data_IF_483821076988
#
_entry.id   IF_483821076988
#
_cell.length_a   1.000
_cell.length_b   1.000
_cell.length_c   1.000
_cell.angle_alpha   90.00
_cell.angle_beta   90.00
_cell.angle_gamma   90.00
#
_symmetry.space_group_name_H-M   'P 1'
#
loop_
_entity.id
_entity.type
_entity.pdbx_description
1 polymer ?
#
# COMPACT_ATOMS: atom_id res chain seq x y z
N UNK A 1 34.31 -7.88 17.14
CA UNK A 1 33.65 -7.71 15.59
C UNK A 1 31.84 -7.39 15.49
N UNK A 2 32.08 -5.80 14.90
CA UNK A 2 31.03 -5.44 14.69
C UNK A 2 30.61 -5.80 13.57
N UNK A 3 29.16 -6.88 13.78
CA UNK A 3 28.38 -7.45 12.78
C UNK A 3 28.28 -6.25 11.68
N UNK A 4 28.40 -5.65 10.47
CA UNK A 4 27.96 -4.96 9.25
C UNK A 4 27.02 -5.81 9.05
N UNK A 5 25.58 -5.22 9.24
CA UNK A 5 24.56 -5.56 8.69
C UNK A 5 24.51 -5.13 7.73
N UNK A 6 24.70 -5.93 6.13
CA UNK A 6 25.15 -5.71 4.85
C UNK A 6 23.39 -5.30 4.58
N UNK A 7 23.21 -4.57 4.79
CA UNK A 7 21.57 -3.54 4.10
C UNK A 7 22.16 -3.53 2.26
N UNK A 8 21.32 -4.85 1.86
CA UNK A 8 20.92 -4.59 0.14
C UNK A 8 20.09 -3.02 0.01
N UNK A 9 20.78 -2.15 -0.15
CA UNK A 9 20.52 -1.18 -0.65
C UNK A 9 19.79 -1.27 -2.15
N UNK A 10 18.78 -1.42 -1.84
CA UNK A 10 17.90 -1.85 -3.41
C UNK A 10 17.86 -0.61 -4.67
N UNK A 11 19.08 -0.55 -5.46
CA UNK A 11 19.29 0.30 -5.95
C UNK A 11 17.90 0.97 -6.95
N UNK A 12 17.91 2.11 -6.16
CA UNK A 12 16.38 2.85 -6.51
C UNK A 12 16.61 3.18 -8.54
N UNK A 13 15.46 2.57 -8.93
CA UNK A 13 15.50 2.81 -10.27
C UNK A 13 14.09 3.48 -10.90
N UNK A 14 14.66 4.80 -11.49
CA UNK A 14 13.85 5.32 -12.29
C UNK A 14 12.68 4.96 -13.15
N UNK A 15 10.88 4.55 -13.35
CA UNK A 15 10.39 3.96 -13.89
C UNK A 15 10.11 4.81 -15.21
N UNK A 16 10.45 5.92 -14.85
CA UNK A 16 10.29 6.81 -16.45
C UNK A 16 11.68 6.69 -16.97
N UNK A 17 12.76 6.49 -16.73
CA UNK A 17 14.21 6.36 -17.51
C UNK A 17 14.72 5.00 -17.55
N UNK A 18 14.66 4.76 -16.50
CA UNK A 18 14.91 3.56 -16.13
C UNK A 18 16.68 3.29 -15.47
N UNK A 19 17.05 4.47 -15.19
CA UNK A 19 17.97 4.66 -14.49
C UNK A 19 18.41 4.61 -13.32
N UNK A 20 19.22 3.72 -12.74
CA UNK A 20 19.73 3.46 -11.13
C UNK A 20 19.75 5.22 -10.65
N UNK A 21 19.52 5.55 -9.38
CA UNK A 21 20.13 6.67 -8.56
C UNK A 21 18.88 7.82 -8.50
N UNK A 22 17.89 7.41 -9.29
CA UNK A 22 16.63 8.96 -8.97
C UNK A 22 15.69 7.88 -9.34
N UNK A 23 14.51 8.39 -7.88
CA UNK A 23 12.94 8.33 -8.25
C UNK A 23 12.29 8.94 -9.28
N UNK A 24 10.98 8.61 -9.83
CA UNK A 24 10.23 9.22 -10.45
C UNK A 24 9.88 10.74 -10.44
N UNK A 25 10.16 11.25 -9.59
CA UNK A 25 9.73 12.87 -9.45
C UNK A 25 11.39 13.52 -9.36
N UNK A 26 12.45 12.87 -9.31
CA UNK A 26 13.69 13.61 -9.79
C UNK A 26 13.96 13.26 -10.85
N UNK A 27 13.33 12.59 -11.91
CA UNK A 27 13.52 12.36 -12.84
C UNK A 27 13.72 13.48 -13.93
N UNK A 28 15.15 13.87 -14.40
CA UNK A 28 15.70 15.01 -15.59
C UNK A 28 14.72 14.97 -16.72
N UNK A 29 13.82 13.48 -17.40
CA UNK A 29 13.35 13.91 -18.55
C UNK A 29 11.63 14.02 -18.03
N UNK A 30 11.21 14.05 -16.68
CA UNK A 30 10.35 14.35 -16.07
C UNK A 30 9.61 16.12 -16.05
N UNK A 31 10.94 16.50 -15.43
CA UNK A 31 11.02 18.21 -14.74
C UNK A 31 11.20 18.90 -16.05
N UNK A 32 11.72 18.57 -17.31
CA UNK A 32 11.13 19.15 -18.41
C UNK A 32 9.67 19.77 -18.63
N UNK A 33 8.66 19.17 -18.13
CA UNK A 33 7.57 19.61 -18.20
C UNK A 33 6.78 20.08 -16.67
N UNK A 34 7.70 20.87 -16.23
CA UNK A 34 7.14 21.18 -14.84
C UNK A 34 6.78 22.48 -14.54
N UNK A 35 7.81 23.62 -15.52
CA UNK A 35 8.54 24.82 -15.57
C UNK A 35 6.72 25.86 -16.36
N UNK A 36 5.57 25.37 -16.10
CA UNK A 36 4.54 26.46 -16.21
C UNK A 36 3.61 26.52 -14.99
N UNK A 37 3.71 26.18 -13.82
CA UNK A 37 2.83 26.97 -12.92
C UNK A 37 3.41 27.37 -11.71
N UNK A 38 4.51 28.27 -11.94
CA UNK A 38 4.89 29.33 -10.84
C UNK A 38 4.18 30.72 -11.77
N UNK A 39 3.64 30.75 -12.74
CA UNK A 39 3.01 32.27 -13.46
C UNK A 39 1.72 33.00 -12.55
N UNK A 40 1.36 32.54 -11.78
CA UNK A 40 -0.24 33.03 -11.14
C UNK A 40 0.79 33.16 -9.11
N UNK A 41 1.18 33.70 -9.11
CA UNK A 41 1.15 34.45 -7.58
C UNK A 41 1.57 36.10 -8.11
N UNK A 42 0.39 37.08 -8.45
CA UNK A 42 0.54 37.99 -8.52
C UNK A 42 -0.19 38.86 -7.68
N UNK A 43 -0.03 39.51 -6.13
CA UNK A 43 -0.82 40.30 -5.09
C UNK A 43 0.20 40.55 -4.20
N UNK A 44 0.10 41.90 -3.98
CA UNK A 44 0.75 42.42 -2.56
C UNK A 44 2.12 42.40 -2.28
N UNK A 45 2.81 43.36 -2.62
CA UNK A 45 3.95 44.10 -1.72
C UNK A 45 3.59 44.33 -0.10
N UNK A 46 4.10 43.82 0.59
CA UNK A 46 5.07 44.89 1.94
C UNK A 46 5.62 43.58 3.22
N UNK A 47 7.05 44.61 3.16
CA UNK A 47 7.34 44.34 4.32
C UNK A 47 8.01 42.64 5.18
N UNK A 48 9.18 42.67 5.16
CA UNK A 48 10.12 41.39 5.38
C UNK A 48 10.04 41.53 6.58
N UNK A 49 10.81 40.13 7.18
CA UNK A 49 11.04 39.65 8.26
C UNK A 49 9.97 39.08 8.84
N UNK A 50 10.16 37.51 9.07
CA UNK A 50 10.26 36.90 10.77
C UNK A 50 9.43 35.62 10.74
N UNK A 51 10.00 34.47 10.80
CA UNK A 51 9.35 33.18 11.90
C UNK A 51 8.64 31.71 10.87
N UNK A 52 9.39 30.58 10.42
CA UNK A 52 8.93 29.49 11.49
C UNK A 52 7.46 29.49 11.26
N UNK A 53 7.19 28.29 10.45
CA UNK A 53 6.05 27.52 10.38
C UNK A 53 5.88 27.04 9.17
N UNK A 54 6.70 25.96 8.73
CA UNK A 54 6.28 24.74 7.34
C UNK A 54 6.72 23.37 7.98
N UNK A 55 6.06 23.22 8.91
CA UNK A 55 5.57 21.69 9.14
C UNK A 55 4.46 21.12 9.00
N UNK A 56 3.39 22.03 8.42
CA UNK A 56 2.04 21.59 8.32
C UNK A 56 1.50 21.15 7.29
N UNK A 57 2.37 21.31 5.90
CA UNK A 57 2.27 21.02 4.56
C UNK A 57 2.39 19.42 4.19
N UNK A 58 3.60 19.04 5.26
CA UNK A 58 3.93 17.64 4.96
C UNK A 58 2.70 16.84 5.60
N UNK A 59 1.88 17.21 6.83
CA UNK A 59 1.38 16.32 7.67
C UNK A 59 0.02 16.23 6.73
N UNK A 60 -0.28 17.14 5.66
CA UNK A 60 -1.57 17.47 4.68
C UNK A 60 -1.23 16.12 3.58
N UNK A 61 0.21 15.96 3.00
CA UNK A 61 0.45 15.07 2.18
C UNK A 61 0.58 13.41 2.67
N UNK A 62 0.95 13.51 3.98
CA UNK A 62 0.51 12.48 4.18
C UNK A 62 -0.92 11.65 4.49
N UNK A 63 -2.08 12.70 4.99
CA UNK A 63 -3.06 12.39 4.70
C UNK A 63 -3.98 12.29 3.72
N UNK A 64 -3.06 12.86 2.71
CA UNK A 64 -4.06 12.11 1.19
C UNK A 64 -3.32 11.11 0.51
N UNK A 65 -1.87 10.01 0.88
CA UNK A 65 -1.95 9.20 0.50
C UNK A 65 -3.03 7.69 1.35
N UNK A 66 -3.24 8.00 2.21
CA UNK A 66 -4.30 7.05 2.75
C UNK A 66 -5.51 7.34 2.00
N UNK A 67 -6.03 7.73 1.57
CA UNK A 67 -7.27 8.17 0.71
C UNK A 67 -7.57 7.07 -0.44
N UNK A 68 -6.23 6.56 -1.05
CA UNK A 68 -6.92 5.52 -1.54
C UNK A 68 -7.52 4.27 -0.94
N UNK A 69 -8.75 4.16 -1.36
CA UNK A 69 -9.17 2.49 -0.32
C UNK A 69 -8.08 1.68 -1.12
N UNK A 70 -7.55 0.75 -0.19
CA UNK A 70 -7.37 -0.25 -1.04
C UNK A 70 -8.37 -1.69 -2.15
N UNK A 71 -8.73 -0.85 -2.83
CA UNK A 71 -9.25 -1.86 -3.93
C UNK A 71 -8.27 -3.32 -3.71
N UNK A 72 -7.18 -3.38 -3.55
CA UNK A 72 -7.03 -4.95 -2.83
C UNK A 72 -8.49 -5.37 -2.24
N UNK A 73 -9.70 -5.60 -3.16
CA UNK A 73 -10.47 -6.66 -3.10
C UNK A 73 -9.48 -7.71 -3.22
N UNK A 74 -8.42 -8.28 -2.22
CA UNK A 74 -7.93 -9.71 -2.22
C UNK A 74 -9.85 -10.37 -2.39
N UNK A 75 -9.98 -10.61 -3.66
CA UNK A 75 -11.20 -11.83 -4.22
C UNK A 75 -10.82 -13.24 -3.03
N UNK A 76 -10.69 -13.05 -1.75
CA UNK A 76 -10.88 -14.01 -1.02
C UNK A 76 -12.16 -14.13 -1.57
N UNK A 77 -12.51 -15.25 -2.06
CA UNK A 77 -14.20 -15.47 -2.53
C UNK A 77 -15.05 -14.92 -1.36
N UNK A 78 -15.78 -14.35 -1.97
CA UNK A 78 -16.32 -13.20 -0.57
C UNK A 78 -17.68 -14.77 -0.59
N UNK A 79 -17.37 -15.75 0.40
CA UNK A 79 -18.05 -17.21 0.79
C UNK A 79 -18.79 -16.28 1.43
N UNK A 80 -20.31 -15.98 1.50
CA UNK A 80 -21.31 -15.45 2.08
C UNK A 80 -21.48 -16.54 3.49
N UNK A 81 -21.34 -15.89 4.59
CA UNK A 81 -21.72 -16.43 5.65
C UNK A 81 -22.58 -17.82 5.72
N UNK A 82 -23.69 -17.90 4.31
CA UNK A 82 -24.40 -18.90 4.14
C UNK A 82 -23.46 -19.92 3.65
N UNK A 83 -22.95 -19.61 2.39
CA UNK A 83 -21.86 -20.62 1.78
C UNK A 83 -20.86 -21.76 2.63
N UNK A 84 -20.42 -20.76 3.39
CA UNK A 84 -19.58 -21.24 4.75
C UNK A 84 -20.28 -22.37 6.00
N UNK A 85 -21.54 -21.72 5.62
CA UNK A 85 -22.72 -22.55 6.86
C UNK A 85 -22.75 -23.77 5.85
N UNK A 86 -22.97 -23.50 5.25
CA UNK A 86 -23.21 -25.05 4.16
C UNK A 86 -21.53 -25.99 3.85
N UNK A 87 -20.67 -25.53 3.73
CA UNK A 87 -19.62 -26.42 3.64
C UNK A 87 -19.33 -26.64 5.14
N UNK A 88 -19.74 -26.23 6.21
CA UNK A 88 -19.34 -26.55 7.38
C UNK A 88 -20.51 -27.66 7.64
N UNK A 89 -22.15 -28.11 7.33
CA UNK A 89 -22.63 -28.71 7.41
C UNK A 89 -21.76 -30.25 6.67
N UNK A 90 -22.28 -29.91 5.16
CA UNK A 90 -21.15 -31.02 4.76
C UNK A 90 -20.17 -32.33 5.27
N UNK A 91 -19.37 -31.16 5.86
CA UNK A 91 -18.25 -31.87 6.65
C UNK A 91 -18.55 -32.45 8.07
N UNK A 92 -19.66 -31.88 8.54
CA UNK A 92 -20.14 -32.68 9.46
C UNK A 92 -21.07 -33.88 9.37
N UNK A 93 -21.64 -33.80 8.11
CA UNK A 93 -22.37 -35.18 7.71
C UNK A 93 -21.11 -36.21 7.53
N UNK A 94 -20.21 -35.69 6.73
CA UNK A 94 -18.92 -36.70 6.62
C UNK A 94 -18.19 -37.11 7.46
N UNK A 95 -18.37 -36.64 8.45
CA UNK A 95 -17.49 -36.61 9.77
C UNK A 95 -18.51 -38.05 10.95
N UNK A 96 -19.95 -37.48 10.76
CA UNK A 96 -20.83 -38.31 11.12
C UNK A 96 -20.35 -40.21 10.63
N UNK A 97 -20.70 -39.99 9.35
CA UNK A 97 -20.59 -41.43 8.70
C UNK A 97 -19.35 -42.11 8.92
N UNK A 98 -18.34 -41.51 9.16
CA UNK A 98 -17.16 -41.73 9.25
C UNK A 98 -17.05 -42.54 10.76
N UNK A 99 -17.90 -41.29 11.57
CA UNK A 99 -18.09 -41.92 13.00
C UNK A 99 -18.38 -43.25 13.19
N UNK A 100 -19.90 -43.50 12.24
CA UNK A 100 -20.76 -44.64 11.93
C UNK A 100 -19.70 -46.13 11.97
N UNK A 101 -19.04 -45.23 10.40
CA UNK A 101 -17.83 -46.57 10.20
C UNK A 101 -16.87 -46.95 10.92
N UNK A 102 -16.29 -46.49 12.11
CA UNK A 102 -15.06 -46.63 13.19
C UNK A 102 -16.15 -46.89 14.23
N UNK A 103 -17.26 -47.23 14.62
CA UNK A 103 -18.29 -47.91 15.38
C UNK A 103 -18.18 -48.85 14.96
N UNK A 104 -18.32 -49.52 13.42
CA UNK A 104 -18.58 -50.81 13.38
C UNK A 104 -17.09 -51.26 13.01
N UNK A 105 -15.66 -50.85 12.74
CA UNK A 105 -15.11 -51.89 12.96
C UNK A 105 -14.03 -51.55 14.45
N UNK A 106 -14.71 -50.97 15.17
CA UNK A 106 -14.06 -50.72 16.62
C UNK A 106 -14.78 -52.17 17.28
N UNK A 107 -15.42 -53.02 16.90
CA UNK A 107 -16.41 -53.99 17.53
C UNK A 107 -15.54 -55.40 16.94
#
# INVERSE_FOLDING_TARGET
DSTKSDKEEKEVICYECNKPGNIRPDCPKLNKNKDKKKAMIATWSDNGDSSSDEDKNEEIANIAFMAMEDDNEVCSTSLSYSDLQNEYNELIDVLDDLNKEYQLLKK
#
